data_IF_470036800778
#
_entry.id   IF_470036800778
#
_cell.length_a   1.000
_cell.length_b   1.000
_cell.length_c   1.000
_cell.angle_alpha   90.00
_cell.angle_beta   90.00
_cell.angle_gamma   90.00
#
_symmetry.space_group_name_H-M   'P 1'
#
loop_
_entity.id
_entity.type
_entity.pdbx_description
1 polymer ?
#
# COMPACT_ATOMS: atom_id res chain seq x y z
N UNK A 1 19.50 9.37 -6.11
CA UNK A 1 18.45 8.90 -5.15
C UNK A 1 19.20 7.94 -4.40
N UNK A 2 18.62 8.07 -2.84
CA UNK A 2 19.16 7.74 -1.65
C UNK A 2 18.49 6.29 -1.79
N UNK A 3 19.05 4.98 -1.53
CA UNK A 3 18.28 3.70 -1.48
C UNK A 3 17.69 3.67 0.06
N UNK A 4 16.99 3.32 0.35
CA UNK A 4 16.57 3.22 1.46
C UNK A 4 16.30 1.88 1.85
N UNK A 5 17.36 1.71 3.01
CA UNK A 5 17.62 0.39 3.55
C UNK A 5 16.79 -0.19 4.46
N UNK A 6 16.79 -1.49 4.86
CA UNK A 6 15.61 -2.63 5.21
C UNK A 6 15.46 -1.52 6.60
N UNK A 7 16.83 -1.28 7.21
CA UNK A 7 16.74 -1.23 8.68
C UNK A 7 16.56 0.57 9.10
N UNK A 8 16.71 1.46 7.70
CA UNK A 8 15.80 2.33 7.83
C UNK A 8 14.52 2.61 7.73
N UNK A 9 13.92 1.56 6.70
CA UNK A 9 12.57 1.01 6.90
C UNK A 9 11.60 0.98 8.32
N UNK A 10 12.57 -0.28 8.87
CA UNK A 10 12.03 -1.08 10.35
C UNK A 10 12.15 0.42 11.75
N UNK A 11 13.11 1.27 11.08
CA UNK A 11 12.95 2.14 12.26
C UNK A 11 11.93 3.67 11.74
N UNK A 12 11.79 3.99 10.83
CA UNK A 12 11.04 4.40 10.51
C UNK A 12 9.28 3.85 11.02
N UNK A 13 8.85 2.77 10.99
CA UNK A 13 8.04 1.93 10.84
C UNK A 13 7.61 1.65 12.15
N UNK A 14 8.51 1.55 13.26
CA UNK A 14 8.54 1.98 14.69
C UNK A 14 8.48 2.78 15.33
N UNK A 15 9.23 4.12 15.14
CA UNK A 15 8.94 5.21 15.32
C UNK A 15 7.32 5.48 15.38
N UNK A 16 6.70 4.98 13.36
CA UNK A 16 5.57 5.35 13.01
C UNK A 16 4.32 4.80 14.32
N UNK A 17 4.43 3.33 14.68
CA UNK A 17 3.93 2.86 15.63
C UNK A 17 3.63 3.19 16.98
N UNK A 18 4.68 3.92 17.39
CA UNK A 18 4.84 4.96 18.57
C UNK A 18 4.16 5.93 18.46
N UNK A 19 3.90 7.00 17.73
CA UNK A 19 3.04 7.84 17.34
C UNK A 19 2.02 7.60 17.36
N UNK A 20 1.04 6.32 16.53
CA UNK A 20 -0.05 6.10 16.30
C UNK A 20 0.14 4.36 16.18
N UNK A 21 0.09 3.84 17.57
CA UNK A 21 -0.27 2.07 17.46
C UNK A 21 -1.66 2.08 16.75
N UNK A 22 -1.51 0.72 16.21
CA UNK A 22 -2.54 0.06 15.73
C UNK A 22 -2.40 -0.95 14.94
N UNK A 23 -3.67 -1.97 14.71
CA UNK A 23 -3.33 -3.44 13.64
C UNK A 23 -2.92 -2.93 12.26
N UNK A 24 -2.27 -1.95 11.30
CA UNK A 24 -1.81 -1.43 10.48
C UNK A 24 -0.51 -1.43 10.23
N UNK A 25 0.34 -2.19 11.86
CA UNK A 25 2.13 -2.30 11.91
C UNK A 25 2.21 -3.53 11.79
N UNK A 26 1.37 -4.38 12.24
CA UNK A 26 1.51 -6.07 11.81
C UNK A 26 1.03 -5.86 10.48
N UNK A 27 -0.31 -5.39 9.94
CA UNK A 27 -0.60 -5.65 8.57
C UNK A 27 0.81 -5.19 7.58
N UNK A 28 1.35 -3.76 7.81
CA UNK A 28 2.79 -3.72 7.15
C UNK A 28 3.37 -4.62 7.55
N UNK A 29 3.70 -5.50 8.21
CA UNK A 29 4.89 -6.08 8.56
C UNK A 29 4.33 -7.49 7.51
N UNK A 30 3.46 -8.06 7.61
CA UNK A 30 3.01 -9.17 6.93
C UNK A 30 2.81 -8.78 4.87
N UNK A 31 2.46 -7.19 4.56
CA UNK A 31 2.71 -7.11 3.33
C UNK A 31 4.23 -7.02 2.98
N UNK A 32 4.91 -6.88 3.68
CA UNK A 32 6.65 -6.82 3.60
C UNK A 32 7.39 -8.12 3.55
N UNK A 33 6.68 -9.04 4.26
CA UNK A 33 7.13 -9.91 4.10
C UNK A 33 6.89 -11.38 3.02
N UNK A 34 4.86 -10.80 2.57
CA UNK A 34 4.65 -11.64 1.54
C UNK A 34 5.34 -10.86 0.21
N UNK A 35 5.62 -9.36 -0.03
CA UNK A 35 6.42 -8.79 -1.37
C UNK A 35 7.74 -9.34 -1.36
N UNK A 36 8.33 -9.17 -0.23
CA UNK A 36 10.04 -10.12 0.01
C UNK A 36 9.80 -11.17 -1.29
N UNK A 37 8.96 -12.51 -0.50
CA UNK A 37 8.75 -13.70 -0.86
C UNK A 37 8.46 -14.28 -2.25
N UNK A 38 7.98 -13.20 -2.94
CA UNK A 38 6.92 -13.19 -3.76
C UNK A 38 8.64 -12.68 -4.40
N UNK A 39 8.46 -11.62 -4.72
CA UNK A 39 9.94 -11.04 -5.26
C UNK A 39 10.88 -11.75 -5.71
N UNK A 40 11.08 -12.58 -4.43
CA UNK A 40 11.90 -13.31 -4.66
C UNK A 40 12.16 -14.94 -5.60
N UNK A 41 10.73 -14.93 -5.73
CA UNK A 41 10.26 -16.06 -6.97
C UNK A 41 10.54 -15.18 -8.39
N UNK A 42 10.23 -14.56 -8.29
CA UNK A 42 9.74 -13.48 -9.58
C UNK A 42 10.89 -12.59 -10.34
N UNK A 43 12.18 -12.58 -9.58
CA UNK A 43 13.35 -12.62 -9.98
C UNK A 43 13.14 -10.86 -9.84
N UNK A 44 12.61 -10.38 -8.85
CA UNK A 44 12.37 -9.31 -8.39
C UNK A 44 13.84 -8.82 -7.00
N UNK A 45 14.01 -7.53 -7.08
CA UNK A 45 14.54 -7.33 -6.10
C UNK A 45 13.77 -7.12 -4.31
N UNK A 46 14.53 -8.83 -3.76
CA UNK A 46 13.54 -9.12 -2.58
C UNK A 46 13.85 -8.05 -1.52
N UNK A 47 14.76 -7.50 -0.94
CA UNK A 47 15.11 -6.65 0.21
C UNK A 47 14.31 -4.46 -0.52
N UNK A 48 14.41 -4.73 -1.80
CA UNK A 48 13.47 -3.19 -2.05
C UNK A 48 11.71 -3.92 -2.14
N UNK A 49 11.56 -4.91 -2.50
CA UNK A 49 10.00 -5.55 -1.98
C UNK A 49 9.48 -5.10 -0.99
N UNK A 50 10.36 -6.29 0.22
CA UNK A 50 10.31 -5.97 1.89
C UNK A 50 10.17 -4.43 2.29
N UNK A 51 11.31 -3.74 2.06
CA UNK A 51 11.66 -2.12 2.54
C UNK A 51 10.06 -1.06 1.95
N UNK A 52 9.51 -1.37 0.82
CA UNK A 52 8.54 -0.95 0.26
C UNK A 52 7.44 -1.19 0.80
N UNK A 53 7.02 -2.75 1.00
CA UNK A 53 5.78 -3.62 2.22
C UNK A 53 5.82 -2.80 3.16
N UNK A 54 6.81 -2.62 4.20
CA UNK A 54 6.48 -1.78 4.97
C UNK A 54 6.19 -0.84 5.39
N UNK A 55 6.39 0.21 4.50
CA UNK A 55 6.33 1.42 4.36
C UNK A 55 5.19 2.03 3.47
N UNK A 56 4.48 1.24 3.21
CA UNK A 56 3.06 1.51 2.25
C UNK A 56 2.09 2.39 2.75
N UNK A 57 1.94 1.79 4.13
CA UNK A 57 0.80 2.48 4.86
C UNK A 57 1.39 3.59 5.95
N UNK A 58 2.66 4.06 5.81
CA UNK A 58 3.12 5.23 6.45
C UNK A 58 2.51 6.25 7.15
N UNK A 59 1.76 6.64 5.64
CA UNK A 59 0.82 7.65 6.60
C UNK A 59 -0.01 7.54 7.34
N UNK A 60 -0.15 6.82 8.12
CA UNK A 60 -0.99 6.05 9.07
C UNK A 60 -0.16 6.57 10.52
N UNK A 61 0.83 6.97 10.23
CA UNK A 61 1.94 7.56 11.87
C UNK A 61 1.00 9.36 11.98
N UNK A 62 0.17 9.82 11.06
CA UNK A 62 0.00 11.16 11.46
C UNK A 62 -1.97 10.86 11.88
N UNK A 63 -2.30 9.80 11.85
CA UNK A 63 -3.78 9.53 12.38
C UNK A 63 -4.21 8.27 12.07
N UNK A 64 -5.51 7.71 12.39
CA UNK A 64 -6.38 7.22 12.17
C UNK A 64 -7.22 7.21 10.76
N UNK A 65 -6.82 7.80 10.10
CA UNK A 65 -7.52 8.76 8.58
C UNK A 65 -7.81 7.82 7.41
N UNK A 66 -9.00 7.71 6.65
CA UNK A 66 -9.12 7.17 5.27
C UNK A 66 -8.00 7.15 4.32
N UNK A 67 -8.33 7.90 3.64
CA UNK A 67 -7.67 8.26 2.42
C UNK A 67 -6.78 9.00 2.42
N UNK A 68 -6.59 9.89 3.74
CA UNK A 68 -5.52 10.84 4.47
C UNK A 68 -4.21 10.27 4.48
N UNK A 69 -4.20 9.16 5.21
CA UNK A 69 -2.89 8.18 5.10
C UNK A 69 -1.96 7.73 3.62
N UNK A 70 -3.06 7.87 2.37
CA UNK A 70 -2.44 7.73 1.49
C UNK A 70 -1.65 8.86 1.25
N UNK A 71 -2.21 9.94 0.88
CA UNK A 71 -2.00 11.47 0.72
C UNK A 71 -0.93 11.91 1.68
N UNK A 72 -0.70 11.28 2.97
CA UNK A 72 0.21 11.97 3.53
C UNK A 72 1.47 11.33 3.71
N UNK A 73 1.50 9.79 3.51
CA UNK A 73 2.63 9.55 3.70
C UNK A 73 3.65 9.53 2.08
N UNK A 74 2.65 10.03 1.34
CA UNK A 74 3.13 10.21 -0.19
C UNK A 74 4.11 11.27 0.19
N UNK A 75 3.01 12.33 0.51
CA UNK A 75 4.32 13.42 1.01
C UNK A 75 5.30 13.64 1.92
N UNK A 76 4.93 12.58 2.84
CA UNK A 76 6.47 12.52 4.33
C UNK A 76 7.28 11.77 3.35
N UNK A 77 7.29 11.08 2.69
CA UNK A 77 8.20 9.91 1.79
C UNK A 77 9.22 10.96 0.80
N UNK A 78 8.26 11.55 0.29
CA UNK A 78 8.64 12.69 -1.06
C UNK A 78 9.85 13.89 -0.22
N UNK A 79 9.41 14.36 1.07
CA UNK A 79 10.12 14.80 1.53
C UNK A 79 11.17 14.79 2.27
N UNK A 80 11.56 13.04 2.36
CA UNK A 80 12.80 12.72 2.99
C UNK A 80 13.39 12.04 2.34
N UNK A 81 12.96 12.46 0.52
CA UNK A 81 13.82 11.76 -0.70
C UNK A 81 13.52 9.98 -1.11
N UNK A 82 12.71 9.53 -0.45
CA UNK A 82 12.71 8.35 -0.98
C UNK A 82 11.10 8.49 -1.95
N UNK A 83 11.59 8.73 -2.97
CA UNK A 83 10.61 8.72 -4.48
C UNK A 83 9.77 7.32 -4.85
N UNK A 84 10.63 5.98 -4.71
CA UNK A 84 9.89 4.77 -4.91
C UNK A 84 8.73 4.41 -3.63
N UNK A 85 9.42 4.71 -2.54
CA UNK A 85 8.38 4.54 -1.25
C UNK A 85 7.39 5.41 -1.48
N UNK A 86 7.25 6.62 -1.99
CA UNK A 86 6.59 7.28 -2.16
C UNK A 86 5.72 7.42 -3.35
N UNK A 87 5.59 6.81 -4.34
CA UNK A 87 4.74 6.19 -5.46
C UNK A 87 4.72 4.98 -4.67
N UNK A 88 5.05 3.93 -4.23
CA UNK A 88 4.50 3.13 -3.10
C UNK A 88 2.96 3.06 -2.37
N UNK A 89 3.27 4.46 -1.83
CA UNK A 89 2.71 5.02 -0.37
C UNK A 89 1.30 5.92 -1.48
N UNK A 90 1.13 6.30 -2.10
CA UNK A 90 0.66 7.02 -3.34
C UNK A 90 -0.55 5.59 -4.08
N UNK A 91 0.07 4.66 -4.26
CA UNK A 91 -0.20 3.62 -5.32
C UNK A 91 -1.10 2.31 -4.87
N UNK A 92 -1.20 2.65 -3.57
CA UNK A 92 -0.98 0.76 -2.98
C UNK A 92 -2.64 0.73 -2.96
N UNK A 93 -3.27 1.42 -2.85
CA UNK A 93 -4.28 1.16 -2.45
C UNK A 93 -6.18 1.78 -4.24
N UNK A 94 -4.96 1.98 -4.77
CA UNK A 94 -5.68 2.50 -6.18
C UNK A 94 -4.72 1.51 -7.02
N UNK A 95 -5.35 0.06 -7.32
CA UNK A 95 -4.95 -0.77 -8.21
C UNK A 95 -4.96 -0.35 -9.75
N UNK A 96 -6.46 0.22 -9.96
CA UNK A 96 -6.98 0.96 -11.60
C UNK A 96 -6.20 2.73 -11.45
N UNK A 97 -5.31 2.91 -10.64
CA UNK A 97 -5.11 4.75 -11.09
C UNK A 97 -5.96 5.39 -10.71
N UNK A 98 -7.47 5.45 -10.17
CA UNK A 98 -8.46 5.87 -9.97
C UNK A 98 -8.74 6.53 -8.40
N UNK A 99 -9.19 7.11 -8.01
CA UNK A 99 -9.78 7.49 -6.72
C UNK A 99 -11.32 7.03 -6.28
N UNK A 100 -11.85 6.13 -7.62
CA UNK A 100 -13.32 5.87 -7.57
C UNK A 100 -13.08 4.56 -7.09
N UNK A 101 -11.89 3.74 -7.20
CA UNK A 101 -12.07 2.17 -6.34
C UNK A 101 -11.71 2.48 -5.20
N UNK A 102 -11.34 3.40 -4.32
CA UNK A 102 -10.99 3.73 -3.02
C UNK A 102 -12.49 3.15 -1.96
N UNK A 103 -12.19 2.42 -1.14
CA UNK A 103 -12.88 1.98 -0.29
C UNK A 103 -12.82 2.76 1.19
N UNK A 104 -13.51 3.35 1.23
CA UNK A 104 -13.16 4.16 2.95
C UNK A 104 -14.07 5.64 2.76
N UNK A 105 -13.56 6.34 3.53
CA UNK A 105 -14.04 8.21 3.59
C UNK A 105 -12.88 8.51 3.20
N UNK A 106 -13.41 9.71 2.54
CA UNK A 106 -12.96 10.77 1.71
C UNK A 106 -12.33 12.36 2.68
N UNK A 107 -11.41 11.50 3.83
CA UNK A 107 -11.34 12.66 4.71
C UNK A 107 -10.31 13.13 4.63
N UNK A 108 -10.27 13.88 3.27
CA UNK A 108 -9.50 15.42 2.93
C UNK A 108 -9.80 16.21 2.34
N UNK A 109 -9.35 16.90 2.18
CA UNK A 109 -10.31 18.44 1.36
C UNK A 109 -10.81 18.09 0.24
N UNK A 110 -11.23 18.98 -0.90
CA UNK A 110 -11.13 18.37 -2.40
C UNK A 110 -9.98 19.31 -3.05
N UNK A 111 -9.64 20.27 -2.52
CA UNK A 111 -8.18 20.60 -2.71
C UNK A 111 -7.28 19.26 -2.81
N UNK A 112 -6.82 18.84 -1.83
CA UNK A 112 -6.20 17.26 -1.88
C UNK A 112 -7.05 16.59 -2.28
N UNK A 113 -7.89 16.07 -2.85
CA UNK A 113 -8.92 15.18 -3.54
C UNK A 113 -8.26 15.31 -5.00
N UNK A 114 -8.13 16.95 -5.20
CA UNK A 114 -7.69 17.02 -6.80
C UNK A 114 -6.14 16.62 -7.15
N UNK A 115 -5.44 17.37 -5.64
CA UNK A 115 -4.20 16.87 -6.23
C UNK A 115 -3.70 15.17 -6.09
N UNK A 116 -4.25 14.76 -5.04
CA UNK A 116 -4.02 12.86 -4.93
C UNK A 116 -4.58 12.55 -6.46
N UNK A 117 -5.45 12.54 -7.19
CA UNK A 117 -6.14 12.37 -8.31
C UNK A 117 -5.16 12.58 -9.58
N UNK A 118 -4.50 13.85 -9.41
CA UNK A 118 -3.42 14.73 -10.28
C UNK A 118 -2.17 13.66 -10.23
N UNK A 119 -1.88 13.03 -8.59
CA UNK A 119 -0.18 12.79 -8.91
C UNK A 119 -0.40 11.24 -9.29
N UNK A 120 -1.75 10.67 -9.09
CA UNK A 120 -2.05 8.78 -9.19
C UNK A 120 -2.05 9.14 -10.81
N UNK A 121 -2.94 10.27 -11.75
CA UNK A 121 -2.58 10.05 -13.08
C UNK A 121 -1.48 10.14 -13.59
N UNK A 122 -0.31 10.66 -12.95
CA UNK A 122 0.76 11.08 -13.84
C UNK A 122 1.84 9.92 -12.85
N UNK A 123 1.53 8.81 -12.00
CA UNK A 123 2.34 7.60 -11.16
C UNK A 123 2.87 6.91 -12.55
N UNK A 124 4.11 6.22 -12.98
CA UNK A 124 4.36 5.58 -13.50
C UNK A 124 4.49 4.14 -12.90
N UNK A 125 3.63 3.35 -12.72
CA UNK A 125 3.54 2.17 -11.86
C UNK A 125 4.54 1.04 -12.61
N UNK A 126 5.15 0.44 -11.83
CA UNK A 126 5.85 -0.59 -12.12
C UNK A 126 5.37 -2.53 -11.82
N UNK A 127 6.24 -3.20 -11.83
CA UNK A 127 6.14 -4.49 -10.59
C UNK A 127 5.75 -4.14 -9.51
N UNK A 128 6.54 -3.01 -8.66
CA UNK A 128 6.79 -3.30 -7.24
C UNK A 128 5.47 -2.47 -6.76
N UNK A 129 4.56 -1.70 -7.89
CA UNK A 129 3.27 -1.00 -7.25
C UNK A 129 2.43 -2.26 -7.68
N UNK A 130 2.18 -3.19 -8.34
CA UNK A 130 1.75 -4.45 -8.57
C UNK A 130 1.75 -5.61 -7.74
N UNK A 131 2.82 -5.47 -7.18
CA UNK A 131 3.35 -6.54 -6.22
C UNK A 131 2.54 -6.08 -4.31
N UNK A 132 3.28 -4.91 -4.03
CA UNK A 132 2.43 -4.62 -3.06
C UNK A 132 0.83 -4.11 -3.31
N UNK A 133 0.25 -3.64 -3.90
CA UNK A 133 -1.15 -3.53 -3.88
C UNK A 133 -1.51 -5.31 -4.12
N UNK A 134 -0.97 -6.36 -4.53
CA UNK A 134 -1.60 -7.79 -4.23
C UNK A 134 -1.22 -8.45 -2.93
N UNK A 135 0.43 -7.78 -2.32
CA UNK A 135 0.43 -8.47 -1.15
C UNK A 135 -0.67 -7.72 -0.08
N UNK A 136 -1.05 -5.94 0.22
CA UNK A 136 -1.88 -5.26 0.61
C UNK A 136 -3.35 -6.30 0.58
N UNK A 137 -3.87 -6.59 -0.51
CA UNK A 137 -5.02 -7.51 -0.83
C UNK A 137 -5.09 -8.94 -0.26
N UNK A 138 -3.88 -9.08 -0.11
CA UNK A 138 -4.02 -10.55 0.81
C UNK A 138 -3.45 -10.77 1.80
N UNK A 139 -3.03 -8.99 2.90
CA UNK A 139 -2.69 -8.94 4.31
C UNK A 139 -3.92 -8.89 5.14
N UNK A 140 -3.76 -9.01 6.59
CA UNK A 140 -4.40 -9.10 7.57
C UNK A 140 -3.32 -8.34 8.81
N UNK A 141 -3.95 -7.87 9.61
CA UNK A 141 -2.91 -7.50 10.87
C UNK A 141 -2.88 -9.24 11.68
N UNK A 142 -3.25 -10.45 11.31
CA UNK A 142 -2.75 -11.49 12.07
C UNK A 142 -2.29 -12.65 10.92
N UNK A 143 -2.13 -12.37 10.05
CA UNK A 143 -1.50 -13.15 8.89
C UNK A 143 -1.96 -12.62 7.29
N UNK A 144 -1.79 -13.76 6.40
CA UNK A 144 -1.97 -13.73 5.09
C UNK A 144 -3.07 -14.66 4.95
N UNK A 145 -3.86 -14.23 3.97
CA UNK A 145 -5.02 -15.06 3.37
C UNK A 145 -5.37 -15.06 1.95
N UNK A 146 -6.67 -15.73 1.62
CA UNK A 146 -6.65 -15.98 0.64
C UNK A 146 -7.93 -14.24 -0.04
N UNK A 147 -7.10 -14.00 -1.49
CA UNK A 147 -7.54 -12.95 -1.69
C UNK A 147 -8.99 -12.71 -1.61
N UNK A 148 -9.64 -13.79 -2.08
CA UNK A 148 -11.13 -13.50 -2.41
C UNK A 148 -11.98 -13.66 -0.86
N UNK A 149 -11.13 -14.47 0.17
CA UNK A 149 -11.43 -13.62 1.25
C UNK A 149 -11.27 -12.68 2.05
N UNK A 150 -10.08 -12.42 1.72
CA UNK A 150 -9.84 -10.81 2.22
C UNK A 150 -10.68 -9.78 1.71
N UNK A 151 -11.16 -9.75 0.33
CA UNK A 151 -12.26 -9.18 -0.35
C UNK A 151 -13.58 -9.10 0.28
N UNK A 152 -14.09 -9.91 0.22
CA UNK A 152 -14.99 -10.45 0.70
C UNK A 152 -15.31 -10.04 2.44
N UNK A 153 -14.25 -10.06 3.67
CA UNK A 153 -14.63 -9.33 4.38
C UNK A 153 -14.12 -7.96 4.57
N UNK A 154 -13.15 -7.32 3.63
CA UNK A 154 -13.65 -5.86 2.90
C UNK A 154 -15.13 -5.51 2.80
N UNK A 155 -15.95 -6.24 1.29
CA UNK A 155 -17.41 -6.23 1.18
C UNK A 155 -17.92 -6.05 2.28
N UNK A 156 -18.10 -7.01 3.31
CA UNK A 156 -18.97 -7.15 4.66
C UNK A 156 -18.70 -5.86 5.61
N UNK A 157 -17.31 -5.76 5.68
CA UNK A 157 -17.48 -4.01 6.38
C UNK A 157 -17.57 -2.93 6.18
N UNK A 158 -17.52 -2.67 4.48
CA UNK A 158 -17.74 -1.45 3.91
C UNK A 158 -19.50 -1.28 3.25
N UNK A 159 -20.04 -2.63 3.03
CA UNK A 159 -21.25 -2.63 2.81
C UNK A 159 -20.95 -3.26 0.90
N UNK A 160 -19.84 -2.57 0.19
CA UNK A 160 -19.24 -2.71 -0.87
C UNK A 160 -18.28 -3.20 -1.50
N UNK A 161 -17.34 -3.76 -2.78
CA UNK A 161 -16.56 -3.55 -3.02
C UNK A 161 -16.40 -3.33 -4.73
N UNK A 162 -15.86 -2.38 -5.25
CA UNK A 162 -15.86 -2.32 -6.53
C UNK A 162 -15.55 -3.28 -7.53
N UNK A 163 -16.35 -3.89 -8.61
CA UNK A 163 -15.73 -4.51 -9.39
C UNK A 163 -14.63 -4.63 -10.22
N UNK A 164 -14.37 -3.23 -10.86
CA UNK A 164 -13.09 -3.37 -10.99
C UNK A 164 -11.82 -3.75 -10.43
N UNK A 165 -12.05 -3.07 -9.01
CA UNK A 165 -10.90 -3.46 -8.39
C UNK A 165 -10.96 -4.92 -7.41
N UNK A 166 -12.28 -5.60 -7.86
CA UNK A 166 -11.78 -7.07 -7.80
C UNK A 166 -10.85 -7.49 -8.75
N UNK A 167 -11.76 -7.72 -10.05
CA UNK A 167 -11.11 -8.17 -11.35
C UNK A 167 -9.56 -7.69 -11.41
N UNK A 168 -9.48 -6.48 -10.93
CA UNK A 168 -7.86 -6.41 -10.66
C UNK A 168 -7.30 -7.14 -9.75
N UNK A 169 -7.43 -7.19 -8.33
CA UNK A 169 -6.98 -7.98 -7.55
C UNK A 169 -6.60 -9.47 -8.21
N UNK A 170 -7.47 -9.81 -8.92
CA UNK A 170 -7.75 -11.76 -9.41
C UNK A 170 -6.56 -11.66 -10.78
N UNK A 171 -6.16 -10.08 -11.40
CA UNK A 171 -5.96 -9.74 -12.03
C UNK A 171 -3.85 -10.44 -11.79
N UNK A 172 -3.96 -9.20 -10.56
CA UNK A 172 -2.25 -9.38 -10.07
C UNK A 172 -2.20 -10.81 -9.24
N UNK A 173 -3.08 -11.15 -8.71
CA UNK A 173 -2.83 -12.37 -8.23
C UNK A 173 -2.38 -13.44 -9.26
N UNK A 174 -2.91 -13.74 -10.50
CA UNK A 174 -2.55 -14.37 -12.10
C UNK A 174 -0.91 -13.90 -11.98
N UNK A 175 -0.75 -12.88 -12.18
CA UNK A 175 0.63 -12.20 -12.48
C UNK A 175 1.87 -12.61 -11.67
N UNK A 176 1.42 -12.54 -10.67
CA UNK A 176 2.44 -12.98 -9.57
C UNK A 176 2.50 -15.09 -9.17
N UNK A 177 1.62 -15.66 -9.75
CA UNK A 177 1.46 -17.03 -9.05
C UNK A 177 2.06 -17.84 -10.79
N UNK A 178 2.33 -17.11 -11.89
CA UNK A 178 2.50 -17.84 -13.07
C UNK A 178 4.26 -17.11 -13.19
#
# INVERSE_FOLDING_TARGET
>A
MCKLSVSEAKQMLAEAARLNPGPWVRHSEYVAAAAGRIAARCGLDAEKAYTLGLLHDIGRRFGTGHIAHVYDGYHYLIKLGYADAARIALTHSFNNGSLDDYIGNYDISAEKQQKLSALLAAAECDDYDRLIQLCDAIATADGIVAIEERMNDVKRRYGFYPQRKWDKNIELKRYFED
#
